data_IF_756853849687
#
_entry.id   IF_756853849687
#
_cell.length_a   1.000
_cell.length_b   1.000
_cell.length_c   1.000
_cell.angle_alpha   90.00
_cell.angle_beta   90.00
_cell.angle_gamma   90.00
#
_symmetry.space_group_name_H-M   'P 1'
#
loop_
_entity.id
_entity.type
_entity.pdbx_description
1 polymer ?
#
# COMPACT_ATOMS: atom_id res chain seq x y z
N UNK A 1 0.43 26.13 39.06
CA UNK A 1 1.79 26.46 38.17
C UNK A 1 1.68 25.27 36.89
N UNK A 2 1.24 25.51 35.94
CA UNK A 2 1.43 24.80 34.63
C UNK A 2 2.55 24.34 34.56
N UNK A 3 2.49 22.51 34.72
CA UNK A 3 3.74 21.86 34.48
C UNK A 3 4.11 21.75 32.76
N UNK A 4 5.20 22.76 32.48
CA UNK A 4 6.03 22.52 31.71
C UNK A 4 6.43 21.36 31.43
N UNK A 5 5.93 20.56 29.99
CA UNK A 5 6.87 19.30 29.78
C UNK A 5 8.18 19.18 29.13
N UNK A 6 9.14 19.04 30.69
CA UNK A 6 10.67 18.97 30.09
C UNK A 6 10.52 18.20 28.74
N UNK A 7 10.76 18.53 27.45
CA UNK A 7 11.08 17.55 26.52
C UNK A 7 12.23 17.10 26.55
N UNK A 8 12.89 15.92 26.69
CA UNK A 8 13.63 14.94 26.73
C UNK A 8 14.60 15.01 26.03
N UNK A 9 15.61 15.43 26.06
CA UNK A 9 16.61 15.58 24.78
C UNK A 9 17.63 14.09 24.85
N UNK A 10 16.65 13.34 24.08
CA UNK A 10 17.45 11.69 23.72
C UNK A 10 18.08 12.25 22.44
N UNK A 11 19.92 12.45 22.46
CA UNK A 11 20.62 12.26 21.85
C UNK A 11 20.53 10.93 21.32
N UNK A 12 20.02 10.64 19.94
CA UNK A 12 20.45 9.10 19.20
C UNK A 12 21.63 9.31 18.32
N UNK A 13 22.74 8.16 18.38
CA UNK A 13 23.75 8.39 18.01
C UNK A 13 23.12 7.21 16.61
N UNK A 14 23.47 7.48 15.59
CA UNK A 14 23.33 6.97 14.39
C UNK A 14 24.72 5.95 13.69
N UNK A 15 24.41 4.59 13.73
CA UNK A 15 25.63 4.01 12.99
C UNK A 15 25.55 4.47 11.61
N UNK A 16 27.39 4.67 11.63
CA UNK A 16 27.85 5.27 10.54
C UNK A 16 27.80 5.60 8.74
N UNK A 17 27.36 4.51 8.61
CA UNK A 17 26.56 4.18 7.08
C UNK A 17 24.90 4.55 6.92
N UNK A 18 24.63 4.64 8.48
CA UNK A 18 22.48 5.27 7.82
C UNK A 18 22.89 6.49 7.93
N UNK A 19 23.92 7.46 8.81
CA UNK A 19 24.57 8.91 9.01
C UNK A 19 24.43 9.40 7.79
N UNK A 20 25.44 8.41 6.50
CA UNK A 20 26.02 8.86 5.56
C UNK A 20 24.55 8.70 4.12
N UNK A 21 24.32 7.64 4.28
CA UNK A 21 22.72 7.23 3.82
C UNK A 21 21.71 8.58 3.72
N UNK A 22 21.51 9.07 4.94
CA UNK A 22 20.57 10.45 5.24
C UNK A 22 21.41 11.48 5.28
N UNK A 23 22.57 11.72 5.10
CA UNK A 23 23.33 12.72 4.36
C UNK A 23 23.13 12.83 2.82
N UNK A 24 23.05 11.71 2.09
CA UNK A 24 23.02 11.58 1.03
C UNK A 24 21.82 12.16 0.25
N UNK A 25 20.24 11.60 1.05
CA UNK A 25 19.22 11.69 0.90
C UNK A 25 18.43 13.31 1.23
N UNK A 26 19.05 13.77 2.35
CA UNK A 26 18.57 14.90 2.84
C UNK A 26 19.35 16.12 1.33
N UNK A 27 20.64 15.80 1.03
CA UNK A 27 21.50 16.49 -0.15
C UNK A 27 20.32 16.56 -1.39
N UNK A 28 19.83 15.20 -1.82
CA UNK A 28 19.32 15.03 -3.09
C UNK A 28 17.76 16.61 -3.13
N UNK A 29 17.39 16.18 -1.55
CA UNK A 29 16.30 17.09 -1.32
C UNK A 29 16.61 18.66 -0.60
N UNK A 30 17.54 18.72 -0.56
CA UNK A 30 18.14 20.63 -0.32
C UNK A 30 17.73 20.60 1.12
N UNK A 31 17.73 19.96 2.05
CA UNK A 31 17.04 20.09 3.45
C UNK A 31 18.23 19.48 4.22
N UNK A 32 18.11 19.63 5.36
CA UNK A 32 19.23 19.49 6.66
C UNK A 32 18.93 18.01 6.80
N UNK A 33 19.81 17.51 7.65
CA UNK A 33 19.83 15.76 7.41
C UNK A 33 18.70 15.23 9.34
N UNK A 34 18.89 16.62 9.74
CA UNK A 34 17.47 16.90 10.73
C UNK A 34 16.30 16.89 10.20
N UNK A 35 16.32 17.47 9.46
CA UNK A 35 14.34 17.74 9.16
C UNK A 35 14.46 16.82 8.22
N UNK A 36 15.53 15.85 7.09
CA UNK A 36 15.24 14.32 6.69
C UNK A 36 14.73 13.38 7.76
N UNK A 37 15.48 13.11 9.15
CA UNK A 37 15.13 12.58 9.65
C UNK A 37 13.69 12.89 10.50
N UNK A 38 13.80 14.01 10.89
CA UNK A 38 12.32 14.44 11.24
C UNK A 38 11.06 13.41 10.05
N UNK A 39 11.36 13.85 9.13
CA UNK A 39 10.32 13.59 7.87
C UNK A 39 10.51 12.19 8.01
N UNK A 40 11.06 11.48 7.90
CA UNK A 40 11.12 10.14 7.75
C UNK A 40 10.87 9.39 8.96
N UNK A 41 11.01 10.09 10.49
CA UNK A 41 10.13 9.66 11.52
C UNK A 41 8.40 9.78 11.26
N UNK A 42 8.18 11.26 10.85
CA UNK A 42 6.51 11.39 10.68
C UNK A 42 6.14 10.99 9.77
N UNK A 43 7.15 10.43 8.99
CA UNK A 43 6.38 9.21 7.57
C UNK A 43 6.22 7.79 7.94
N UNK A 44 6.74 7.37 8.96
CA UNK A 44 7.02 6.34 9.60
C UNK A 44 5.95 6.25 10.33
N UNK A 45 5.32 7.36 11.48
CA UNK A 45 4.37 7.52 11.99
C UNK A 45 3.27 7.98 11.24
N UNK A 46 2.80 8.68 10.26
CA UNK A 46 1.67 8.74 9.35
C UNK A 46 1.34 7.40 8.27
N UNK A 47 2.56 6.68 8.27
CA UNK A 47 2.19 5.89 7.37
C UNK A 47 1.40 4.77 8.15
N UNK A 48 1.25 4.81 9.44
CA UNK A 48 0.35 4.13 10.25
C UNK A 48 -0.72 5.53 11.06
N UNK A 49 -1.92 4.81 10.14
CA UNK A 49 -3.24 5.02 10.75
C UNK A 49 -3.78 3.67 10.59
N UNK A 50 -3.23 2.94 11.48
CA UNK A 50 -3.85 1.24 11.61
C UNK A 50 -2.77 0.36 11.29
N UNK A 51 -1.54 0.45 10.55
CA UNK A 51 -1.04 -0.75 10.26
C UNK A 51 0.54 -1.33 10.59
N UNK A 52 0.20 -1.79 11.51
CA UNK A 52 1.70 -2.37 11.79
C UNK A 52 2.03 -3.64 10.90
N UNK A 53 3.79 -2.53 10.58
CA UNK A 53 4.75 -3.24 8.86
C UNK A 53 3.96 -5.13 8.38
N UNK A 54 3.90 -5.46 9.63
CA UNK A 54 3.56 -7.52 9.20
C UNK A 54 2.17 -7.56 8.60
N UNK A 55 1.52 -6.23 9.26
CA UNK A 55 -0.26 -6.03 8.59
C UNK A 55 -0.39 -5.35 7.00
N UNK A 56 0.88 -4.76 6.80
CA UNK A 56 1.13 -4.10 5.25
C UNK A 56 1.74 -5.02 4.56
N UNK A 57 2.35 -5.82 5.38
CA UNK A 57 3.08 -6.75 4.46
C UNK A 57 2.38 -8.16 4.40
N UNK A 58 1.32 -8.28 4.89
CA UNK A 58 0.30 -9.26 4.60
C UNK A 58 -0.57 -9.00 3.92
N UNK A 59 -0.98 -7.95 3.54
CA UNK A 59 -2.02 -6.98 3.01
C UNK A 59 -1.00 -7.27 1.62
N UNK A 60 -0.13 -6.69 1.42
CA UNK A 60 0.62 -6.66 -0.33
C UNK A 60 1.01 -7.97 -0.58
N UNK A 61 1.16 -9.10 0.58
CA UNK A 61 1.17 -10.53 0.26
C UNK A 61 0.23 -10.94 -0.07
N UNK A 62 -1.27 -10.64 0.07
CA UNK A 62 -2.57 -11.35 0.21
C UNK A 62 -3.01 -10.66 -1.61
N UNK A 63 -2.91 -9.55 -1.37
CA UNK A 63 -3.11 -8.67 -2.45
C UNK A 63 -2.64 -9.15 -3.79
N UNK A 64 -1.29 -9.04 -3.80
CA UNK A 64 -0.09 -9.42 -5.26
C UNK A 64 -0.49 -10.34 -5.57
N UNK A 65 -0.62 -11.38 -5.01
CA UNK A 65 -1.11 -12.55 -5.68
C UNK A 65 -2.59 -12.86 -6.47
N UNK A 66 -3.36 -12.12 -5.48
CA UNK A 66 -4.70 -11.99 -5.57
C UNK A 66 -4.82 -11.07 -6.96
N UNK A 67 -3.91 -10.36 -7.47
CA UNK A 67 -4.03 -9.31 -8.30
C UNK A 67 -3.61 -10.07 -9.73
N UNK A 68 -2.44 -10.48 -9.28
CA UNK A 68 -1.81 -11.23 -10.66
C UNK A 68 -2.67 -12.33 -11.21
N UNK A 69 -3.55 -13.02 -10.52
CA UNK A 69 -4.25 -14.27 -10.59
C UNK A 69 -5.61 -13.86 -11.53
N UNK A 70 -5.90 -12.40 -11.26
CA UNK A 70 -7.15 -11.86 -11.92
C UNK A 70 -6.15 -11.30 -13.03
N UNK A 71 -5.40 -10.79 -13.34
CA UNK A 71 -4.70 -10.38 -14.42
C UNK A 71 -4.02 -11.50 -15.36
N UNK A 72 -3.70 -12.42 -14.79
CA UNK A 72 -3.56 -14.03 -15.28
C UNK A 72 -4.72 -14.48 -16.15
N UNK A 73 -5.96 -14.76 -15.47
CA UNK A 73 -7.14 -14.77 -16.18
C UNK A 73 -7.40 -14.32 -17.13
N UNK A 74 -6.97 -12.87 -17.16
CA UNK A 74 -7.68 -12.21 -18.44
C UNK A 74 -6.71 -12.34 -19.48
N UNK A 75 -5.56 -12.28 -19.18
CA UNK A 75 -4.40 -12.88 -20.49
C UNK A 75 -4.75 -13.46 -20.98
N UNK A 76 -4.78 -15.16 -20.23
CA UNK A 76 -5.01 -16.47 -20.72
C UNK A 76 -6.32 -16.76 -21.53
N UNK A 77 -7.13 -16.23 -21.20
CA UNK A 77 -8.40 -16.06 -22.11
C UNK A 77 -8.01 -15.31 -23.51
N UNK A 78 -7.11 -14.22 -23.52
CA UNK A 78 -6.32 -13.60 -24.67
C UNK A 78 -5.31 -14.40 -25.43
N UNK A 79 -4.84 -14.77 -24.64
CA UNK A 79 -3.59 -15.85 -25.63
C UNK A 79 -4.77 -17.18 -26.10
N UNK A 80 -5.96 -17.25 -25.80
CA UNK A 80 -6.24 -18.30 -25.86
C UNK A 80 -7.78 -17.60 -27.45
N UNK A 81 -7.52 -16.79 -27.62
CA UNK A 81 -8.42 -16.02 -28.68
C UNK A 81 -8.18 -14.51 -28.73
N UNK A 82 -6.61 -14.37 -29.66
CA UNK A 82 -5.65 -13.36 -29.99
C UNK A 82 -6.54 -12.00 -30.10
N UNK A 83 -7.80 -12.17 -30.83
CA UNK A 83 -8.47 -10.57 -31.43
C UNK A 83 -9.31 -10.27 -30.39
N UNK A 84 -9.31 -11.09 -28.83
CA UNK A 84 -10.30 -10.53 -27.82
C UNK A 84 -9.60 -9.12 -27.52
N UNK A 85 -10.64 -8.29 -27.11
CA UNK A 85 -9.88 -7.02 -26.30
C UNK A 85 -9.79 -7.35 -25.20
N UNK A 86 -8.91 -6.47 -24.19
CA UNK A 86 -8.64 -6.42 -23.28
C UNK A 86 -10.20 -6.29 -22.50
N UNK A 87 -10.87 -5.95 -22.60
CA UNK A 87 -12.17 -5.09 -21.88
C UNK A 87 -13.16 -6.21 -22.65
N UNK A 88 -12.99 -6.59 -23.54
CA UNK A 88 -13.90 -8.04 -23.79
C UNK A 88 -13.50 -9.50 -22.70
N UNK A 89 -12.11 -9.25 -22.86
CA UNK A 89 -11.51 -11.06 -22.05
C UNK A 89 -11.83 -10.82 -20.50
N UNK A 90 -11.70 -9.33 -20.10
CA UNK A 90 -12.43 -8.64 -18.62
C UNK A 90 -13.77 -8.97 -18.28
N UNK A 91 -14.75 -8.93 -18.99
CA UNK A 91 -16.07 -9.19 -19.11
C UNK A 91 -16.12 -10.66 -19.15
N UNK A 92 -16.15 -11.18 -19.90
CA UNK A 92 -15.91 -12.64 -19.72
C UNK A 92 -15.42 -13.46 -18.82
N UNK A 93 -14.23 -12.47 -17.83
CA UNK A 93 -13.86 -12.97 -16.60
C UNK A 93 -14.40 -13.05 -15.65
N UNK A 94 -15.20 -11.94 -15.82
CA UNK A 94 -16.27 -11.06 -14.30
C UNK A 94 -17.08 -12.07 -14.93
N UNK A 95 -17.89 -12.89 -15.91
CA UNK A 95 -18.87 -13.15 -16.20
C UNK A 95 -18.94 -14.77 -15.40
N UNK A 96 -17.71 -15.41 -15.91
CA UNK A 96 -17.51 -16.73 -15.92
C UNK A 96 -16.28 -17.40 -14.93
N UNK A 97 -15.53 -16.36 -14.34
CA UNK A 97 -14.66 -17.07 -13.00
C UNK A 97 -14.88 -15.63 -11.92
N UNK A 98 -15.26 -14.67 -12.01
CA UNK A 98 -14.90 -13.85 -10.75
C UNK A 98 -16.26 -13.52 -10.46
N UNK A 99 -17.65 -14.13 -10.86
CA UNK A 99 -19.01 -13.78 -11.15
C UNK A 99 -19.29 -14.00 -8.86
N UNK A 100 -19.12 -14.74 -8.36
CA UNK A 100 -19.31 -15.22 -6.81
C UNK A 100 -18.52 -14.38 -6.34
N UNK A 101 -16.97 -13.78 -6.85
CA UNK A 101 -16.23 -13.18 -5.83
C UNK A 101 -16.99 -11.10 -6.29
N UNK A 102 -17.58 -11.38 -7.10
CA UNK A 102 -18.19 -9.98 -7.46
C UNK A 102 -19.59 -10.00 -6.59
N UNK A 103 -20.37 -10.76 -6.56
CA UNK A 103 -21.62 -11.32 -6.36
C UNK A 103 -21.73 -10.65 -4.01
N UNK A 104 -20.25 -11.68 -3.91
CA UNK A 104 -19.92 -11.50 -2.18
C UNK A 104 -19.34 -9.94 -2.05
N UNK A 105 -18.40 -9.53 -3.04
CA UNK A 105 -17.87 -7.89 -3.17
C UNK A 105 -19.34 -6.92 -2.95
N UNK A 106 -20.57 -7.32 -3.50
CA UNK A 106 -21.59 -6.91 -3.83
C UNK A 106 -22.31 -6.29 -2.40
N UNK A 107 -22.68 -8.38 -1.75
CA UNK A 107 -22.86 -8.01 -0.50
C UNK A 107 -22.41 -7.61 0.58
N UNK A 108 -21.14 -7.60 0.67
CA UNK A 108 -20.87 -6.37 1.48
C UNK A 108 -20.73 -5.29 1.16
N UNK A 109 -20.41 -4.29 0.61
CA UNK A 109 -20.48 -3.01 -0.35
C UNK A 109 -22.54 -2.66 0.12
N UNK A 110 -23.43 -3.43 -0.02
CA UNK A 110 -24.97 -3.00 0.53
C UNK A 110 -25.02 -3.45 1.97
N UNK A 111 -24.14 -4.54 2.58
CA UNK A 111 -24.46 -4.84 3.72
C UNK A 111 -23.64 -3.79 4.88
N UNK A 112 -22.77 -3.78 4.44
CA UNK A 112 -21.92 -2.39 5.42
C UNK A 112 -21.95 -1.06 5.12
N UNK A 113 -21.91 -0.54 3.68
CA UNK A 113 -21.59 0.50 3.12
C UNK A 113 -22.99 1.23 2.87
N UNK A 114 -24.12 0.76 2.81
CA UNK A 114 -25.61 0.98 2.20
C UNK A 114 -25.32 1.62 0.71
N UNK A 115 -24.29 1.20 -0.41
CA UNK A 115 -24.01 1.17 -1.73
C UNK A 115 -24.73 0.31 -2.93
N UNK A 116 -26.10 0.76 -3.10
CA UNK A 116 -26.67 0.36 -4.48
C UNK A 116 -25.61 -0.06 -5.48
N UNK A 117 -25.57 -1.23 -6.06
CA UNK A 117 -25.07 -1.40 -7.52
C UNK A 117 -26.19 -1.22 -8.36
#
# INVERSE_FOLDING_TARGET
>A
MSKTKNRLNVQFRMPLNYEELLKKEAAKQQISPNEMAKKIVMYQLLSDEDGVFRNVAKLKHILLPTYIVMFKSIFDIMASNPSMTFENATALANEHIFQKANERVQKILESQFGIEG
#
